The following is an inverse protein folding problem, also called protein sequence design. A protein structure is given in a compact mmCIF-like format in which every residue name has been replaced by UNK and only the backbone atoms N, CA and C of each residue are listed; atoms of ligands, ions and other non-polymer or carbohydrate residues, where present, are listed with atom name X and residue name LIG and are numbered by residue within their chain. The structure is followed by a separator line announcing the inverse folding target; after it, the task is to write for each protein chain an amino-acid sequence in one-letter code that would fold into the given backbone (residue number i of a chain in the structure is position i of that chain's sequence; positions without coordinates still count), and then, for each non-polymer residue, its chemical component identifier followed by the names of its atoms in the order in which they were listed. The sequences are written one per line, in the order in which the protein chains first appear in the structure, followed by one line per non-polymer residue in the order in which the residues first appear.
data_IF_460966305027
#
_entry.id   IF_460966305027
#
_cell.length_a   1.000
_cell.length_b   1.000
_cell.length_c   1.000
_cell.angle_alpha   90.00
_cell.angle_beta   90.00
_cell.angle_gamma   90.00
#
_symmetry.space_group_name_H-M   'P 1'
#
loop_
_entity.id
_entity.type
_entity.pdbx_description
1 polymer ?
#
# COMPACT_ATOMS: atom_id res chain seq x y z
N UNK A 1 -13.63 7.63 6.25
CA UNK A 1 -12.46 8.08 6.26
C UNK A 1 -11.46 7.37 5.75
N UNK A 2 -11.30 5.62 6.29
CA UNK A 2 -10.67 4.38 5.71
C UNK A 2 -10.71 4.27 3.98
N UNK A 3 -12.17 3.68 4.17
CA UNK A 3 -12.86 3.41 2.67
C UNK A 3 -12.38 4.98 1.75
N UNK A 4 -12.52 5.78 2.10
CA UNK A 4 -11.87 6.67 0.80
C UNK A 4 -10.12 6.86 0.34
N UNK A 5 -9.58 6.27 1.73
CA UNK A 5 -8.20 5.90 1.48
C UNK A 5 -7.50 4.65 0.58
N UNK A 6 -8.83 3.57 0.71
CA UNK A 6 -8.49 2.36 0.34
C UNK A 6 -8.51 2.58 -1.58
N UNK A 7 -9.86 3.62 -1.97
CA UNK A 7 -9.61 3.73 -2.89
C UNK A 7 -8.96 4.05 -3.62
N UNK A 8 -7.98 5.38 -2.86
CA UNK A 8 -6.90 5.91 -3.51
C UNK A 8 -5.95 4.67 -4.51
N UNK A 9 -5.45 3.97 -3.41
CA UNK A 9 -5.13 3.00 -4.35
C UNK A 9 -5.49 1.63 -5.09
N UNK A 10 -6.43 1.75 -5.18
CA UNK A 10 -7.03 1.04 -6.16
C UNK A 10 -7.02 2.50 -7.71
N UNK A 11 -7.32 3.18 -7.21
CA UNK A 11 -7.46 4.25 -8.33
C UNK A 11 -5.98 4.36 -9.17
N UNK A 12 -4.75 4.27 -8.12
CA UNK A 12 -3.18 4.32 -8.60
C UNK A 12 -3.05 3.17 -9.66
N UNK A 13 -3.25 2.26 -8.66
CA UNK A 13 -3.08 0.71 -9.65
C UNK A 13 -3.91 0.67 -10.93
N UNK A 14 -4.89 1.12 -10.84
CA UNK A 14 -5.67 1.20 -12.06
C UNK A 14 -5.15 2.07 -13.53
N UNK A 15 -4.97 3.38 -12.67
CA UNK A 15 -4.25 4.30 -13.43
C UNK A 15 -2.58 3.73 -13.95
N UNK A 16 -2.34 2.86 -13.53
CA UNK A 16 -0.67 1.77 -13.89
C UNK A 16 -1.60 1.08 -14.98
N UNK A 17 -2.55 0.27 -15.15
CA UNK A 17 -3.21 -0.66 -15.81
C UNK A 17 -3.45 0.11 -16.66
N UNK A 18 -3.83 1.08 -16.80
CA UNK A 18 -4.60 1.60 -18.10
C UNK A 18 -3.12 1.79 -18.85
N UNK A 19 -2.49 2.59 -18.18
CA UNK A 19 -0.92 2.80 -18.51
C UNK A 19 -0.10 1.67 -19.39
N UNK A 20 -0.17 0.36 -18.79
CA UNK A 20 0.44 -0.50 -19.29
C UNK A 20 -0.34 -1.37 -20.41
N UNK A 21 -1.18 -1.06 -20.20
CA UNK A 21 -2.36 -1.51 -21.62
C UNK A 21 -2.19 -0.86 -22.73
N UNK A 22 -1.95 0.33 -22.58
CA UNK A 22 -1.56 1.07 -23.72
C UNK A 22 -0.10 0.73 -24.62
N UNK A 23 1.05 0.36 -23.96
CA UNK A 23 2.07 0.27 -24.21
C UNK A 23 2.42 -1.64 -24.54
N UNK A 24 1.37 -2.34 -23.78
CA UNK A 24 1.69 -3.93 -24.16
C UNK A 24 0.26 -4.03 -24.94
N UNK A 25 -0.68 -3.58 -25.01
CA UNK A 25 -1.96 -4.40 -26.17
C UNK A 25 -2.39 -5.38 -25.16
N UNK A 26 -2.22 -5.42 -24.18
CA UNK A 26 -2.63 -7.04 -23.10
C UNK A 26 -3.17 -6.04 -21.69
N UNK A 27 -4.20 -6.12 -21.20
CA UNK A 27 -4.97 -6.16 -20.43
C UNK A 27 -4.82 -7.01 -19.12
N UNK A 28 -3.65 -6.67 -17.85
CA UNK A 28 -3.10 -7.39 -16.92
C UNK A 28 -3.61 -7.26 -15.73
N UNK A 29 -5.18 -6.50 -15.63
CA UNK A 29 -5.59 -6.53 -14.11
C UNK A 29 -5.47 -7.47 -13.20
N UNK A 30 -5.91 -8.92 -13.56
CA UNK A 30 -5.77 -9.68 -12.59
C UNK A 30 -4.09 -10.42 -11.78
N UNK A 31 -3.17 -9.75 -12.99
CA UNK A 31 -1.90 -9.57 -12.40
C UNK A 31 -1.56 -8.21 -11.18
N UNK A 32 -1.86 -7.58 -11.57
CA UNK A 32 -1.41 -6.12 -10.71
C UNK A 32 -2.54 -6.04 -9.24
N UNK A 33 -3.84 -6.83 -9.46
CA UNK A 33 -4.71 -6.92 -8.22
C UNK A 33 -3.73 -8.32 -7.53
N UNK A 34 -3.42 -9.58 -8.30
CA UNK A 34 -2.94 -10.14 -7.91
C UNK A 34 -1.82 -10.02 -6.95
N UNK A 35 -0.81 -9.46 -7.64
CA UNK A 35 0.32 -8.61 -6.95
C UNK A 35 0.01 -7.96 -5.00
N UNK A 36 -0.96 -7.28 -5.69
CA UNK A 36 -1.87 -6.30 -4.31
C UNK A 36 -1.97 -6.91 -2.99
N UNK A 37 -2.95 -8.17 -3.11
CA UNK A 37 -3.62 -9.14 -2.43
C UNK A 37 -2.61 -9.37 -2.02
N UNK A 38 -1.27 -10.50 -2.56
CA UNK A 38 -0.04 -11.00 -2.22
C UNK A 38 0.68 -9.96 -1.18
N UNK A 39 0.95 -8.83 -1.65
CA UNK A 39 1.37 -7.28 -0.53
C UNK A 39 0.86 -7.46 0.24
N UNK A 40 -0.34 -7.16 0.28
CA UNK A 40 -1.00 -6.92 1.41
C UNK A 40 -1.23 -8.13 2.44
N UNK A 41 -1.19 -9.63 2.17
CA UNK A 41 -1.06 -10.95 3.04
C UNK A 41 0.27 -11.06 3.36
N UNK A 42 0.88 -10.61 2.44
CA UNK A 42 2.32 -10.42 3.06
C UNK A 42 2.84 -9.73 4.23
N UNK A 43 2.05 -8.24 3.94
CA UNK A 43 1.99 -7.02 5.35
C UNK A 43 1.93 -7.21 5.96
N UNK A 44 0.56 -8.07 6.62
CA UNK A 44 0.01 -9.07 7.73
C UNK A 44 0.77 -9.69 8.51
N UNK A 45 1.69 -10.49 8.36
CA UNK A 45 2.47 -11.75 8.38
C UNK A 45 3.57 -11.14 8.74
N UNK A 46 3.76 -10.49 8.09
CA UNK A 46 5.92 -8.81 8.95
C UNK A 46 5.03 -8.11 9.94
N UNK A 47 3.70 -7.40 10.16
CA UNK A 47 2.94 -6.83 11.05
C UNK A 47 3.23 -7.53 12.70
N UNK A 48 2.51 -9.11 12.32
CA UNK A 48 2.41 -9.92 13.93
C UNK A 48 4.04 -10.25 13.71
N UNK A 49 5.14 -10.81 13.22
CA UNK A 49 6.38 -10.83 13.21
C UNK A 49 7.42 -9.16 14.13
N UNK A 50 7.07 -8.34 13.65
CA UNK A 50 7.37 -6.98 13.98
C UNK A 50 6.91 -6.95 15.60
N UNK A 51 5.74 -7.12 15.34
CA UNK A 51 4.50 -7.09 16.91
C UNK A 51 5.78 -7.66 18.13
N UNK A 52 5.40 -8.98 17.88
CA UNK A 52 6.38 -10.53 18.68
C UNK A 52 7.59 -9.77 18.90
N UNK A 53 8.23 -9.81 18.26
CA UNK A 53 9.87 -8.79 18.45
C UNK A 53 9.63 -8.02 19.57
N UNK A 54 9.54 -6.78 19.11
CA UNK A 54 9.47 -5.24 19.65
C UNK A 54 8.46 -6.26 21.47
N UNK A 55 7.42 -6.26 21.16
CA UNK A 55 6.76 -6.31 22.80
C UNK A 55 7.76 -7.63 23.32
N UNK A 56 8.38 -8.56 23.10
CA UNK A 56 9.26 -9.78 23.59
C UNK A 56 10.68 -8.55 23.92
N UNK A 57 10.97 -7.83 23.21
CA UNK A 57 12.14 -6.78 23.71
C UNK A 57 12.15 -5.65 24.85
N UNK A 58 10.68 -5.75 25.30
CA UNK A 58 10.17 -4.46 25.89
C UNK A 58 9.49 -5.62 27.08
N UNK A 59 9.65 -7.23 27.36
CA UNK A 59 9.16 -7.14 28.63
C UNK A 59 7.90 -8.13 28.41
N UNK A 60 7.50 -7.83 27.45
CA UNK A 60 5.68 -8.21 27.42
C UNK A 60 5.91 -9.97 27.95
N UNK A 61 4.92 -10.06 28.70
CA UNK A 61 4.25 -11.57 29.23
C UNK A 61 3.04 -12.06 29.26
N UNK A 62 2.45 -13.18 28.34
CA UNK A 62 1.02 -13.29 28.49
C UNK A 62 0.22 -13.73 29.47
N UNK A 63 0.94 -14.46 30.38
CA UNK A 63 1.17 -15.51 31.15
C UNK A 63 1.41 -14.46 32.95
N UNK A 64 1.08 -13.25 32.60
CA UNK A 64 1.55 -12.46 33.70
C UNK A 64 0.02 -11.09 33.89
N UNK A 65 -0.82 -11.15 34.80
CA UNK A 65 -1.76 -10.18 35.12
C UNK A 65 -1.46 -8.83 34.91
N UNK A 66 -0.29 -8.51 35.37
CA UNK A 66 0.01 -7.43 35.19
C UNK A 66 1.03 -6.75 34.54
N UNK A 67 1.34 -6.65 33.41
CA UNK A 67 2.78 -6.20 32.67
C UNK A 67 3.74 -5.20 33.33
N UNK A 68 5.21 -5.70 33.15
CA UNK A 68 5.76 -4.00 33.29
C UNK A 68 5.47 -3.17 32.69
N UNK A 69 5.64 -1.98 33.01
CA UNK A 69 5.39 -0.27 32.61
C UNK A 69 6.30 -0.01 31.96
N UNK A 70 7.37 -1.05 30.87
CA UNK A 70 8.52 -0.60 29.81
C UNK A 70 7.46 -1.33 28.39
N UNK A 71 6.35 -2.26 28.50
CA UNK A 71 5.51 -2.64 27.58
C UNK A 71 4.74 -1.57 27.22
N UNK A 72 4.14 -0.61 27.47
CA UNK A 72 3.50 0.44 27.60
C UNK A 72 4.65 1.44 26.56
N UNK A 73 6.13 1.74 26.89
CA UNK A 73 7.03 2.19 26.08
C UNK A 73 7.04 1.42 24.71
N UNK A 74 6.71 0.11 24.92
CA UNK A 74 7.23 -1.04 23.39
C UNK A 74 6.00 0.10 22.53
N UNK A 75 4.93 -0.11 22.90
CA UNK A 75 3.44 0.06 22.10
C UNK A 75 3.41 1.48 21.66
N UNK A 76 3.93 2.55 22.83
CA UNK A 76 3.94 3.47 21.80
C UNK A 76 5.18 3.84 20.88
N UNK A 77 5.66 3.05 21.00
CA UNK A 77 6.88 3.24 19.68
C UNK A 77 6.57 2.31 18.60
N UNK A 78 5.75 1.35 18.41
CA UNK A 78 5.29 0.53 17.45
C UNK A 78 3.94 1.62 16.89
N UNK A 79 3.10 2.11 17.63
CA UNK A 79 2.02 3.53 17.07
C UNK A 79 2.85 4.83 16.69
N UNK A 80 4.14 5.13 16.66
CA UNK A 80 4.73 6.21 16.48
C UNK A 80 5.51 5.57 15.38
N UNK A 81 6.55 5.27 15.86
CA UNK A 81 7.64 4.76 14.43
C UNK A 81 7.17 3.75 13.17
N UNK A 82 6.31 3.14 13.60
CA UNK A 82 6.04 1.91 12.36
C UNK A 82 5.36 3.08 11.83
N UNK A 83 4.58 3.71 12.04
CA UNK A 83 3.33 4.77 11.00
C UNK A 83 4.23 5.92 10.20
N UNK A 84 5.36 6.37 11.13
CA UNK A 84 6.25 7.37 11.23
C UNK A 84 6.79 6.92 9.65
N UNK A 85 7.70 5.56 9.56
CA UNK A 85 8.59 5.34 8.80
C UNK A 85 7.50 4.93 7.45
N UNK A 86 6.37 4.30 7.92
CA UNK A 86 5.29 3.87 6.48
C UNK A 86 4.84 5.05 6.06
N UNK A 87 4.78 6.54 6.44
CA UNK A 87 4.54 7.17 5.98
C UNK A 87 5.82 8.20 5.12
N UNK A 88 6.80 7.95 5.72
CA UNK A 88 8.13 8.48 4.92
C UNK A 88 8.42 7.62 3.60
N UNK A 89 8.40 6.70 3.88
CA UNK A 89 8.23 5.69 2.49
C UNK A 89 7.10 5.89 1.55
N UNK A 90 6.13 5.77 2.22
CA UNK A 90 4.63 6.10 1.20
C UNK A 90 4.76 7.73 0.28
N UNK A 91 5.72 8.85 1.12
CA UNK A 91 6.51 9.88 0.39
C UNK A 91 7.24 10.20 -0.71
N UNK A 92 7.86 9.21 -0.18
CA UNK A 92 9.29 8.57 -0.89
C UNK A 92 8.82 8.10 -2.55
N UNK A 93 8.33 7.27 -2.22
CA UNK A 93 6.95 6.44 -3.07
C UNK A 93 6.33 7.06 -4.68
N UNK A 94 5.78 8.58 -3.99
CA UNK A 94 4.83 9.24 -4.79
C UNK A 94 5.61 10.33 -5.22
N UNK A 95 6.83 10.72 -4.57
CA UNK A 95 7.52 11.73 -4.97
C UNK A 95 8.41 10.97 -6.61
N UNK A 96 8.53 9.74 -6.77
CA UNK A 96 8.77 9.36 -7.75
C UNK A 96 7.94 8.32 -9.03
N UNK A 97 6.58 8.59 -8.49
CA UNK A 97 5.43 8.34 -9.21
C UNK A 97 4.96 9.21 -10.38
N UNK A 98 5.45 8.97 -11.76
CA UNK A 98 5.81 9.52 -13.06
C UNK A 98 4.21 9.97 -13.30
N UNK A 99 3.25 9.27 -13.17
CA UNK A 99 2.18 9.66 -13.57
C UNK A 99 1.53 10.79 -13.27
N UNK A 100 1.69 12.11 -13.66
CA UNK A 100 1.53 13.61 -13.42
C UNK A 100 -0.16 13.92 -14.00
N UNK A 101 -1.05 14.67 -13.62
CA UNK A 101 -2.15 15.10 -14.33
C UNK A 101 -2.34 15.51 -15.92
N UNK A 102 -1.54 15.96 -16.23
CA UNK A 102 -0.93 15.70 -17.87
C UNK A 102 -0.68 14.24 -18.54
N UNK A 103 0.07 13.57 -17.63
CA UNK A 103 0.22 12.11 -18.47
C UNK A 103 -1.48 11.40 -18.09
N UNK A 104 -1.88 11.17 -17.00
CA UNK A 104 -2.68 10.70 -16.85
C UNK A 104 -4.24 11.26 -17.86
N UNK A 105 -4.31 12.29 -18.18
CA UNK A 105 -5.34 13.30 -19.66
C UNK A 105 -5.23 12.22 -20.71
N UNK A 106 -3.53 12.15 -20.56
CA UNK A 106 -3.34 11.57 -22.28
C UNK A 106 -3.52 10.34 -22.45
N UNK A 107 -3.45 9.91 -21.01
CA UNK A 107 -3.88 7.72 -20.76
C UNK A 107 -5.31 7.62 -21.30
N UNK A 108 -6.14 8.63 -20.60
CA UNK A 108 -7.34 8.18 -20.64
C UNK A 108 -7.79 9.24 -22.27
N UNK A 109 -7.61 10.19 -23.15
CA UNK A 109 -7.90 10.47 -24.19
C UNK A 109 -7.74 9.04 -25.33
N UNK A 110 -6.11 8.37 -24.56
CA UNK A 110 -6.07 7.19 -25.81
C UNK A 110 -6.90 5.83 -25.64
N UNK A 111 -7.74 5.77 -24.63
CA UNK A 111 -8.48 4.92 -23.98
C UNK A 111 -9.45 5.00 -24.61
N UNK A 112 -10.32 6.56 -24.55
CA UNK A 112 -11.05 6.32 -25.08
C UNK A 112 -10.93 6.29 -26.70
N UNK A 113 -10.45 6.72 -27.38
CA UNK A 113 -10.25 7.25 -28.90
C UNK A 113 -10.06 5.52 -29.32
N UNK A 114 -9.65 4.79 -28.37
CA UNK A 114 -9.59 3.10 -28.85
C UNK A 114 -11.31 2.80 -28.75
N UNK A 115 -11.65 2.86 -28.08
CA UNK A 115 -12.80 2.17 -27.64
C UNK A 115 -13.60 2.62 -29.25
N UNK A 116 -13.40 3.96 -29.31
CA UNK A 116 -14.33 4.60 -30.24
C UNK A 116 -14.08 3.93 -31.88
N UNK A 117 -12.78 3.30 -31.99
CA UNK A 117 -11.90 2.64 -33.53
C UNK A 117 -12.97 1.46 -33.23
N UNK A 118 -13.27 0.54 -32.28
CA UNK A 118 -13.41 -0.60 -32.11
C UNK A 118 -14.82 -0.75 -32.35
N UNK A 119 -15.58 0.08 -32.16
CA UNK A 119 -17.33 0.21 -32.27
C UNK A 119 -17.33 0.57 -33.60
#
# INVERSE_FOLDING_TARGET
ATASMLVLVDVLIADVIDEDEINTDARREGAYFGANAFIMRFSVSLEAIVFSVVMGMYGYNPALDVQPATVALGLRFLMTAVPLVSMALAMIALYYYPIDGTRRERIMAAIDQRREEAD
#
